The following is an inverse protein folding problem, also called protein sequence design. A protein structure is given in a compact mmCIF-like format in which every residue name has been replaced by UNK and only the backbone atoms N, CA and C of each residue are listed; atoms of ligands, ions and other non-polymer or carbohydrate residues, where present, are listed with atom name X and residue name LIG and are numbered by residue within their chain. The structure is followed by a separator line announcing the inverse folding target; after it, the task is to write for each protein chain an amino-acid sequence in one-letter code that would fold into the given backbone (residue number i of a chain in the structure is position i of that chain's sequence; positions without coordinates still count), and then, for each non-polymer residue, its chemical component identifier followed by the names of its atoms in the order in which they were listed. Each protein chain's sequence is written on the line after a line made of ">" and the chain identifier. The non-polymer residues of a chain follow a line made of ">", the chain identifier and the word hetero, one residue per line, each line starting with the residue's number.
data_IF_124266676392
#
_entry.id   IF_124266676392
#
_cell.length_a   1.000
_cell.length_b   1.000
_cell.length_c   1.000
_cell.angle_alpha   90.00
_cell.angle_beta   90.00
_cell.angle_gamma   90.00
#
_symmetry.space_group_name_H-M   'P 1'
#
loop_
_entity.id
_entity.type
_entity.pdbx_description
1 polymer ?
#
# COMPACT_ATOMS: atom_id res chain seq x y z
N UNK A 1 -14.57 13.81 -0.12
CA UNK A 1 -14.29 13.24 1.08
C UNK A 1 -13.51 12.26 0.34
N UNK A 2 -14.11 11.62 -1.20
CA UNK A 2 -13.33 10.54 -1.73
C UNK A 2 -12.09 10.50 -1.91
N UNK A 3 -11.20 11.40 -1.81
CA UNK A 3 -9.83 11.84 -2.40
C UNK A 3 -8.96 11.88 -0.89
N UNK A 4 -9.72 12.34 -0.40
CA UNK A 4 -9.56 12.36 1.58
C UNK A 4 -9.37 11.05 2.56
N UNK A 5 -10.31 10.08 1.71
CA UNK A 5 -10.44 8.73 2.86
C UNK A 5 -9.40 7.94 1.84
N UNK A 6 -9.24 8.24 0.63
CA UNK A 6 -7.69 7.15 -0.22
C UNK A 6 -6.59 7.74 0.31
N UNK A 7 -7.03 8.92 0.48
CA UNK A 7 -5.12 9.84 1.43
C UNK A 7 -4.62 8.83 1.87
N UNK A 8 -5.98 9.08 3.15
CA UNK A 8 -5.55 8.44 4.19
C UNK A 8 -5.20 6.66 4.34
N UNK A 9 -5.65 5.86 3.45
CA UNK A 9 -5.37 4.65 3.24
C UNK A 9 -3.94 4.46 2.74
N UNK A 10 -3.54 5.41 1.64
CA UNK A 10 -2.05 6.17 1.47
C UNK A 10 -1.11 5.73 2.06
N UNK A 11 -1.53 7.07 3.51
CA UNK A 11 -1.05 6.94 4.41
C UNK A 11 -1.01 5.58 5.34
N UNK A 12 -1.54 4.74 5.67
CA UNK A 12 -1.99 3.37 6.04
C UNK A 12 -0.72 2.88 5.47
N UNK A 13 -0.98 2.59 4.01
CA UNK A 13 -0.26 1.40 3.13
C UNK A 13 1.59 2.27 3.62
N UNK A 14 1.72 3.07 3.52
CA UNK A 14 3.09 3.67 3.51
C UNK A 14 3.79 3.56 4.71
N UNK A 15 2.76 3.53 6.09
CA UNK A 15 3.38 3.03 7.43
C UNK A 15 3.63 1.85 7.57
N UNK A 16 2.30 0.98 6.59
CA UNK A 16 2.48 -0.86 6.61
C UNK A 16 4.06 -0.91 5.71
N UNK A 17 3.99 -0.43 4.50
CA UNK A 17 5.82 -0.72 3.64
C UNK A 17 7.10 -0.18 4.71
N UNK A 18 6.93 0.84 5.63
CA UNK A 18 8.07 1.12 6.33
C UNK A 18 8.26 0.15 7.27
N UNK A 19 7.39 -0.32 7.95
CA UNK A 19 7.38 -1.90 8.76
C UNK A 19 7.83 -2.97 8.26
N UNK A 20 7.51 -3.11 6.85
CA UNK A 20 8.06 -4.41 6.38
C UNK A 20 9.78 -4.01 6.06
N UNK A 21 9.84 -3.24 5.74
CA UNK A 21 11.42 -2.15 5.18
C UNK A 21 12.13 -2.64 6.56
N UNK A 22 11.80 -2.00 7.72
CA UNK A 22 12.52 -2.20 9.01
C UNK A 22 12.08 -4.07 8.97
N UNK A 23 11.28 -4.31 9.01
CA UNK A 23 11.54 -5.64 9.32
C UNK A 23 12.47 -6.65 8.87
N UNK A 24 12.17 -6.56 7.28
CA UNK A 24 12.94 -6.98 6.29
C UNK A 24 14.96 -6.77 6.31
N UNK A 25 15.54 -5.47 6.81
CA UNK A 25 16.67 -4.68 7.26
C UNK A 25 16.85 -5.99 8.02
N UNK A 26 16.21 -6.48 9.23
CA UNK A 26 16.31 -7.17 10.38
C UNK A 26 16.72 -8.36 10.29
N UNK A 27 16.03 -8.64 8.67
CA UNK A 27 15.85 -10.20 8.88
C UNK A 27 14.95 -11.03 8.70
N UNK A 28 13.88 -10.51 9.44
CA UNK A 28 12.75 -11.37 9.68
C UNK A 28 11.61 -12.27 8.58
N UNK A 29 12.71 -12.31 7.50
CA UNK A 29 11.69 -12.87 5.89
C UNK A 29 12.60 -13.82 5.59
N UNK A 30 12.29 -14.50 5.13
CA UNK A 30 12.72 -15.95 4.44
C UNK A 30 11.86 -16.01 3.13
N UNK A 31 12.30 -16.81 2.41
CA UNK A 31 12.02 -16.97 1.13
C UNK A 31 10.53 -17.76 1.10
N UNK A 32 10.55 -18.20 1.72
CA UNK A 32 8.72 -19.31 2.06
C UNK A 32 8.12 -18.96 3.53
N UNK A 33 8.35 -17.87 4.24
CA UNK A 33 7.87 -16.84 4.96
C UNK A 33 8.38 -15.38 5.39
N UNK A 34 7.21 -14.77 4.31
CA UNK A 34 7.20 -13.50 3.99
C UNK A 34 5.95 -13.13 3.51
N UNK A 35 4.51 -13.76 4.08
CA UNK A 35 3.35 -13.27 3.52
C UNK A 35 3.22 -12.09 4.48
N UNK A 36 3.50 -11.14 5.10
CA UNK A 36 3.35 -10.19 5.92
C UNK A 36 3.65 -8.72 5.07
N UNK A 37 4.82 -9.33 3.67
CA UNK A 37 5.45 -8.54 3.09
C UNK A 37 4.41 -8.72 2.03
N UNK A 38 4.12 -9.97 1.28
CA UNK A 38 3.06 -9.63 0.64
C UNK A 38 1.57 -8.99 0.63
N UNK A 39 1.29 -9.16 1.94
CA UNK A 39 -0.34 -8.66 2.28
C UNK A 39 0.00 -6.88 2.23
N UNK A 40 1.08 -6.87 2.55
CA UNK A 40 1.74 -5.11 2.40
C UNK A 40 2.09 -4.86 0.74
N UNK A 41 2.64 -5.84 0.06
CA UNK A 41 2.57 -5.76 -1.63
C UNK A 41 1.14 -5.28 -2.09
N UNK A 42 0.18 -6.42 -1.72
CA UNK A 42 -1.55 -6.48 -2.15
C UNK A 42 -2.06 -5.36 -1.78
N UNK A 43 -2.07 -4.86 -0.63
CA UNK A 43 -2.41 -3.30 -0.31
C UNK A 43 -2.12 -1.96 -0.75
N UNK A 44 -0.85 -2.00 -1.06
CA UNK A 44 0.09 -1.04 -1.84
C UNK A 44 -0.89 -1.11 -3.20
N UNK A 45 -1.11 -2.28 -3.94
CA UNK A 45 -1.27 -2.09 -5.08
C UNK A 45 -2.93 -2.14 -5.63
N UNK A 46 -3.66 -2.71 -4.27
CA UNK A 46 -5.16 -1.72 -4.22
C UNK A 46 -5.38 -0.24 -3.85
N UNK A 47 -4.75 0.09 -3.22
CA UNK A 47 -4.76 1.47 -3.26
C UNK A 47 -4.46 2.32 -4.38
N UNK A 48 -2.74 2.09 -5.33
CA UNK A 48 -2.71 2.43 -6.52
C UNK A 48 -4.09 2.28 -7.52
N UNK A 49 -4.64 0.86 -7.91
CA UNK A 49 -5.84 0.92 -8.93
C UNK A 49 -6.64 2.07 -8.69
N UNK A 50 -7.32 1.91 -6.89
CA UNK A 50 -8.21 3.52 -6.57
C UNK A 50 -7.92 4.48 -6.99
N UNK A 51 -6.18 4.65 -6.58
CA UNK A 51 -6.32 6.13 -7.05
C UNK A 51 -6.07 6.07 -9.14
N UNK A 52 -5.66 5.47 -9.21
CA UNK A 52 -6.23 5.28 -11.19
C UNK A 52 -7.19 5.69 -11.72
N UNK A 53 -8.52 5.15 -11.23
CA UNK A 53 -10.11 5.10 -10.88
C UNK A 53 -10.42 6.35 -10.90
N UNK A 54 -9.85 7.06 -9.21
CA UNK A 54 -10.14 8.37 -8.88
C UNK A 54 -9.84 9.32 -10.10
N UNK A 55 -8.39 9.50 -10.09
CA UNK A 55 -7.59 10.41 -11.28
C UNK A 55 -8.69 10.55 -12.55
N UNK A 56 -9.08 9.08 -13.06
CA UNK A 56 -9.89 9.27 -14.27
C UNK A 56 -11.54 9.77 -14.39
N UNK A 57 -11.92 9.21 -12.87
CA UNK A 57 -13.21 9.60 -12.73
C UNK A 57 -13.41 10.97 -12.38
N UNK A 58 -12.45 11.75 -11.69
CA UNK A 58 -12.78 12.69 -10.84
C UNK A 58 -11.93 14.08 -11.34
N UNK A 59 -11.10 13.77 -12.21
CA UNK A 59 -9.70 14.81 -12.63
C UNK A 59 -9.86 14.97 -13.59
N UNK A 60 -10.05 13.95 -14.97
CA UNK A 60 -10.39 13.73 -16.03
C UNK A 60 -11.46 14.40 -17.13
N UNK A 61 -12.27 12.91 -16.32
CA UNK A 61 -13.78 12.98 -16.81
C UNK A 61 -14.74 14.33 -16.09
#
# INVERSE_FOLDING_TARGET
>A
MLTGFHGAHVLLGTIMLVVMWLRSAKGHFTRDNHFGFEAAAWYWHFVDVVWLMLFLFVYVL
#
